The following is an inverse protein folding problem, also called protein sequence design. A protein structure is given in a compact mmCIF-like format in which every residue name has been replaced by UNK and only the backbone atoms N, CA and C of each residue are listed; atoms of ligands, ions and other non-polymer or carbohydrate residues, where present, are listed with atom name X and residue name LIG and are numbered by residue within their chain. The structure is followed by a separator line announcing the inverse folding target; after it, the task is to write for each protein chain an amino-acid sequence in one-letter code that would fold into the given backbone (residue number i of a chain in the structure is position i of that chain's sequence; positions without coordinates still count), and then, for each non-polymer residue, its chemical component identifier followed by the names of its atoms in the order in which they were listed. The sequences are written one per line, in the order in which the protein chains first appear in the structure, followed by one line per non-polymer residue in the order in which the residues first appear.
data_IF_740951172752
#
_entry.id   IF_740951172752
#
_cell.length_a   1.000
_cell.length_b   1.000
_cell.length_c   1.000
_cell.angle_alpha   90.00
_cell.angle_beta   90.00
_cell.angle_gamma   90.00
#
_symmetry.space_group_name_H-M   'P 1'
#
loop_
_entity.id
_entity.type
_entity.pdbx_description
1 polymer ?
#
# COMPACT_ATOMS: atom_id res chain seq x y z
N UNK A 1 51.43 11.28 27.90
CA UNK A 1 50.36 10.29 27.83
C UNK A 1 49.65 10.78 26.84
N UNK A 2 49.26 9.98 26.09
CA UNK A 2 47.89 10.19 24.78
C UNK A 2 47.07 9.68 25.06
N UNK A 3 45.97 10.30 25.48
CA UNK A 3 44.87 9.52 25.46
C UNK A 3 43.78 9.54 24.24
N UNK A 4 43.52 8.16 23.44
CA UNK A 4 42.61 8.05 22.35
C UNK A 4 40.97 8.26 22.96
N UNK A 5 40.82 9.16 22.92
CA UNK A 5 38.86 9.55 23.19
C UNK A 5 38.69 8.67 21.55
N UNK A 6 38.24 7.13 21.90
CA UNK A 6 37.05 6.54 20.81
C UNK A 6 35.90 7.03 21.26
N UNK A 7 35.22 8.00 20.17
CA UNK A 7 33.66 8.21 20.30
C UNK A 7 33.06 6.77 19.84
N UNK A 8 32.40 6.40 20.61
CA UNK A 8 31.55 5.57 20.22
C UNK A 8 30.43 5.97 20.25
N UNK A 9 30.22 6.29 17.90
CA UNK A 9 29.40 6.62 17.46
C UNK A 9 27.97 5.33 17.80
N UNK A 10 27.27 6.01 18.44
CA UNK A 10 25.93 5.78 18.44
C UNK A 10 25.05 6.00 17.52
N UNK A 11 24.46 5.27 16.37
CA UNK A 11 23.70 5.42 15.62
C UNK A 11 22.28 5.02 16.26
N UNK A 12 21.64 6.23 16.93
CA UNK A 12 20.38 6.18 17.18
C UNK A 12 19.42 5.81 16.01
N UNK A 13 19.01 5.41 16.01
CA UNK A 13 18.01 4.40 15.13
C UNK A 13 16.28 5.46 16.02
N UNK A 14 16.41 6.50 14.72
CA UNK A 14 15.16 6.92 15.07
C UNK A 14 14.34 6.16 14.83
N UNK A 15 13.17 5.62 15.58
CA UNK A 15 11.66 5.26 15.55
C UNK A 15 10.73 6.07 14.08
N UNK A 16 11.11 5.46 12.69
CA UNK A 16 10.00 5.90 12.31
C UNK A 16 8.42 5.80 12.74
N UNK A 17 7.88 6.52 13.45
CA UNK A 17 6.95 6.93 13.71
C UNK A 17 6.13 6.49 12.62
N UNK A 18 5.49 5.28 12.96
CA UNK A 18 4.37 4.99 11.99
C UNK A 18 3.26 6.23 11.94
N UNK A 19 3.25 6.88 11.39
CA UNK A 19 2.16 7.92 11.18
C UNK A 19 0.94 7.43 10.52
N UNK A 20 -0.14 7.53 11.33
CA UNK A 20 -1.62 7.35 10.50
C UNK A 20 -1.68 8.31 9.38
N UNK A 21 -2.23 7.56 7.79
CA UNK A 21 -1.86 7.96 6.44
C UNK A 21 -3.39 7.62 6.15
N UNK A 22 -3.78 8.84 4.98
CA UNK A 22 -4.79 8.95 4.30
C UNK A 22 -4.88 8.58 3.15
N UNK A 23 -3.69 9.30 2.37
CA UNK A 23 -2.89 8.64 0.81
C UNK A 23 -1.71 7.48 0.72
N UNK A 24 -1.83 6.32 0.13
CA UNK A 24 -0.44 5.86 -0.30
C UNK A 24 -0.11 6.02 -1.70
N UNK A 25 0.69 6.13 -2.11
CA UNK A 25 1.36 6.30 -3.49
C UNK A 25 2.49 5.49 -3.53
N UNK A 26 2.08 4.35 -4.13
CA UNK A 26 2.93 3.49 -5.05
C UNK A 26 3.45 3.31 -6.24
N UNK A 27 4.46 2.65 -6.14
CA UNK A 27 5.13 1.95 -7.74
C UNK A 27 5.07 1.09 -7.35
N UNK A 28 5.33 0.29 -9.20
CA UNK A 28 6.11 -0.68 -9.49
C UNK A 28 7.17 -0.98 -9.30
N UNK A 29 7.94 -2.08 -8.92
CA UNK A 29 9.48 -2.32 -9.65
C UNK A 29 10.27 -1.39 -10.50
N UNK A 30 9.65 -1.74 -11.47
CA UNK A 30 9.75 -0.92 -12.67
C UNK A 30 9.59 0.17 -12.46
N UNK A 31 8.68 0.98 -12.20
CA UNK A 31 8.62 2.30 -12.06
C UNK A 31 8.08 3.17 -13.28
N UNK A 32 7.48 2.45 -13.57
CA UNK A 32 6.60 2.81 -15.21
C UNK A 32 4.90 3.41 -14.63
N UNK A 33 4.93 3.03 -13.86
CA UNK A 33 3.14 3.06 -13.39
C UNK A 33 3.13 3.51 -11.88
N UNK A 34 2.35 4.56 -11.61
CA UNK A 34 2.13 5.17 -9.90
C UNK A 34 0.52 4.38 -9.37
N UNK A 35 0.50 4.10 -8.42
CA UNK A 35 -0.92 3.72 -8.11
C UNK A 35 -1.24 4.60 -7.13
N UNK A 36 -1.92 5.26 -7.00
CA UNK A 36 -2.05 6.48 -5.71
C UNK A 36 -3.68 5.43 -5.19
N UNK A 37 -3.51 5.70 -4.00
CA UNK A 37 -4.98 4.75 -3.27
C UNK A 37 -5.01 6.14 -2.10
N UNK A 38 -5.88 6.63 -2.20
CA UNK A 38 -6.88 7.53 -0.73
C UNK A 38 -8.11 6.98 -0.62
N UNK A 39 -7.80 6.85 1.22
CA UNK A 39 -9.13 6.13 2.23
C UNK A 39 -9.38 7.13 2.75
N UNK A 40 -10.65 6.52 2.99
CA UNK A 40 -11.96 7.57 3.56
C UNK A 40 -11.66 7.68 5.27
N UNK A 41 -10.95 7.07 5.72
CA UNK A 41 -10.35 7.47 6.75
C UNK A 41 -8.60 7.19 7.03
N UNK A 42 -8.28 7.51 8.39
CA UNK A 42 -6.99 7.23 8.52
C UNK A 42 -6.45 5.66 8.63
N UNK A 43 -5.75 5.27 8.03
CA UNK A 43 -5.03 4.08 8.51
C UNK A 43 -3.54 3.90 8.60
N UNK A 44 -3.01 3.03 10.39
CA UNK A 44 -1.55 2.91 10.32
C UNK A 44 -1.44 1.32 10.04
N UNK A 45 -0.05 1.22 9.30
CA UNK A 45 0.16 0.27 8.61
C UNK A 45 1.05 -0.53 10.05
N UNK A 46 1.53 -0.09 11.44
CA UNK A 46 2.23 -0.69 12.39
C UNK A 46 0.86 -1.13 13.39
N UNK A 47 -0.29 -0.49 13.06
CA UNK A 47 -1.48 -1.05 13.99
C UNK A 47 -2.78 -1.94 13.09
N UNK A 48 -3.01 -2.85 14.11
CA UNK A 48 -3.99 -3.76 13.22
C UNK A 48 -5.50 -2.86 12.92
N UNK A 49 -5.51 -3.22 11.95
CA UNK A 49 -7.15 -2.77 11.52
C UNK A 49 -8.13 -3.29 12.46
N UNK A 50 -8.39 -2.99 13.51
CA UNK A 50 -9.69 -3.46 14.35
C UNK A 50 -11.17 -2.55 13.42
N UNK A 51 -11.92 -3.96 13.21
CA UNK A 51 -13.61 -4.00 13.05
C UNK A 51 -14.07 -4.58 12.01
N UNK A 52 -15.26 -5.57 11.87
CA UNK A 52 -15.53 -5.89 10.70
C UNK A 52 -16.27 -4.83 9.78
N UNK A 53 -16.01 -3.79 10.12
CA UNK A 53 -16.36 -2.74 9.16
C UNK A 53 -15.69 -2.55 8.14
N UNK A 54 -16.55 -2.02 7.02
CA UNK A 54 -15.64 -1.90 5.71
C UNK A 54 -15.58 -0.33 5.19
N UNK A 55 -14.27 -0.15 4.48
CA UNK A 55 -14.25 1.52 4.90
C UNK A 55 -14.06 2.04 2.97
N UNK A 56 -14.24 2.84 2.54
CA UNK A 56 -14.31 3.29 1.11
C UNK A 56 -12.93 4.18 0.94
N UNK A 57 -12.35 3.72 -0.17
CA UNK A 57 -11.14 4.50 -0.84
C UNK A 57 -11.53 4.15 -2.19
N UNK A 58 -10.65 5.52 -2.92
CA UNK A 58 -10.47 5.97 -4.18
C UNK A 58 -8.97 5.36 -4.41
N UNK A 59 -8.76 4.66 -5.88
CA UNK A 59 -7.78 4.32 -6.54
C UNK A 59 -7.34 4.79 -7.99
N UNK A 60 -6.86 5.28 -8.35
CA UNK A 60 -6.07 6.01 -9.40
C UNK A 60 -4.94 5.43 -9.81
N UNK A 61 -4.71 4.64 -11.12
CA UNK A 61 -3.78 3.71 -12.09
C UNK A 61 -3.18 4.96 -12.49
N UNK A 62 -2.14 5.17 -12.80
CA UNK A 62 -1.21 6.00 -13.99
C UNK A 62 0.07 5.96 -14.54
N UNK A 63 0.10 5.36 -15.78
CA UNK A 63 1.29 4.97 -16.62
C UNK A 63 2.04 6.32 -16.82
N UNK A 64 3.56 6.27 -16.46
CA UNK A 64 4.80 7.41 -16.24
C UNK A 64 4.36 8.02 -17.28
N UNK A 65 4.35 8.01 -18.79
CA UNK A 65 4.58 8.65 -19.75
C UNK A 65 3.00 8.90 -20.44
N UNK A 66 1.44 8.54 -19.71
CA UNK A 66 0.47 8.75 -20.42
C UNK A 66 -0.13 9.48 -19.73
N UNK A 67 -0.90 10.56 -20.78
CA UNK A 67 -2.41 11.28 -20.28
C UNK A 67 -3.16 10.37 -19.89
N UNK A 68 -3.55 8.85 -19.77
CA UNK A 68 -4.64 8.90 -19.41
C UNK A 68 -3.97 8.02 -18.04
N UNK A 69 -5.65 7.97 -17.21
CA UNK A 69 -5.18 7.20 -15.88
C UNK A 69 -6.37 6.62 -16.06
N UNK A 70 -6.48 5.56 -15.24
CA UNK A 70 -7.50 5.18 -14.85
C UNK A 70 -7.57 5.03 -13.50
N UNK A 71 -9.32 5.28 -12.65
CA UNK A 71 -9.85 5.95 -11.69
C UNK A 71 -11.10 5.23 -11.21
N UNK A 72 -11.15 5.05 -10.09
CA UNK A 72 -12.49 4.55 -9.08
C UNK A 72 -12.22 4.74 -8.01
N UNK A 73 -13.95 5.24 -7.69
CA UNK A 73 -14.20 5.45 -6.15
C UNK A 73 -14.98 5.05 -5.54
N UNK A 74 -15.11 3.37 -5.90
CA UNK A 74 -15.87 2.91 -4.97
C UNK A 74 -15.33 1.51 -4.31
N UNK A 75 -13.93 1.69 -4.14
CA UNK A 75 -12.93 0.43 -3.59
C UNK A 75 -13.52 0.33 -2.43
N UNK A 76 -14.13 -0.83 -2.18
CA UNK A 76 -13.99 -1.19 -0.41
C UNK A 76 -13.31 -1.92 0.30
N UNK A 77 -12.55 -1.46 0.92
CA UNK A 77 -11.49 -1.75 1.87
C UNK A 77 -12.17 -2.70 3.18
N UNK A 78 -11.70 -3.70 3.56
CA UNK A 78 -11.25 -5.03 3.96
C UNK A 78 -10.34 -5.41 4.85
N UNK A 79 -10.59 -5.64 6.13
CA UNK A 79 -9.57 -6.78 6.42
C UNK A 79 -9.14 -8.24 5.93
N UNK A 80 -8.17 -8.81 5.78
CA UNK A 80 -8.41 -10.13 5.37
C UNK A 80 -8.78 -11.76 6.04
N UNK A 81 -8.93 -11.69 7.11
CA UNK A 81 -9.05 -12.77 8.26
C UNK A 81 -9.63 -12.34 9.24
N UNK A 82 -9.59 -11.18 10.13
CA UNK A 82 -9.70 -11.24 11.15
C UNK A 82 -9.74 -9.72 12.09
N UNK A 83 -10.42 -9.30 13.08
CA UNK A 83 -9.96 -7.71 13.75
C UNK A 83 -8.47 -7.29 13.89
N UNK A 84 -7.66 -8.53 14.09
CA UNK A 84 -6.15 -8.37 14.39
C UNK A 84 -5.29 -7.76 13.16
N UNK A 85 -5.93 -7.99 11.71
CA UNK A 85 -5.27 -7.76 10.67
C UNK A 85 -4.51 -7.05 10.61
N UNK A 86 -3.62 -6.51 10.25
CA UNK A 86 -3.11 -5.43 9.38
C UNK A 86 -2.98 -5.68 8.28
N UNK A 87 -3.16 -6.81 7.18
CA UNK A 87 -3.26 -6.68 5.87
C UNK A 87 -4.94 -6.23 5.48
N UNK A 88 -4.58 -4.97 4.59
CA UNK A 88 -5.82 -4.89 3.18
C UNK A 88 -6.44 -5.47 2.63
N UNK A 89 -7.65 -5.61 2.20
CA UNK A 89 -8.29 -5.98 0.72
C UNK A 89 -9.04 -4.79 0.16
N UNK A 90 -8.76 -4.75 -1.02
CA UNK A 90 -9.92 -3.76 -1.54
C UNK A 90 -10.43 -4.34 -2.77
N UNK A 91 -11.89 -4.03 -3.07
CA UNK A 91 -12.82 -5.21 -4.05
C UNK A 91 -13.45 -3.94 -4.47
N UNK A 92 -14.33 -3.54 -5.98
CA UNK A 92 -15.46 -2.72 -6.17
C UNK A 92 -16.74 -3.50 -6.22
N UNK A 93 -17.71 -2.78 -5.47
CA UNK A 93 -18.93 -3.15 -5.75
C UNK A 93 -19.13 -3.05 -6.71
N UNK A 94 -20.81 -4.05 -7.02
CA UNK A 94 -21.35 -4.02 -8.31
C UNK A 94 -21.06 -4.32 -9.73
N UNK A 95 -19.61 -4.79 -9.73
CA UNK A 95 -18.42 -4.63 -10.90
C UNK A 95 -19.20 -5.82 -11.76
N UNK A 96 -20.60 -6.27 -12.65
CA UNK A 96 -21.28 -6.81 -13.21
C UNK A 96 -20.37 -6.84 -14.57
N UNK A 97 -19.21 -6.70 -15.08
CA UNK A 97 -18.07 -6.39 -16.36
C UNK A 97 -17.08 -7.16 -15.77
N UNK A 98 -15.95 -6.93 -14.58
CA UNK A 98 -14.50 -7.35 -14.40
C UNK A 98 -14.58 -7.77 -13.13
N UNK A 99 -12.45 -7.38 -12.65
CA UNK A 99 -12.62 -8.20 -11.09
C UNK A 99 -11.43 -6.48 -10.84
N UNK A 100 -11.58 -5.92 -9.85
CA UNK A 100 -10.69 -5.43 -9.01
C UNK A 100 -10.08 -6.22 -7.69
N UNK A 101 -8.61 -6.29 -7.88
CA UNK A 101 -8.48 -6.77 -6.28
C UNK A 101 -7.30 -6.21 -6.12
N UNK A 102 -7.13 -5.07 -4.84
CA UNK A 102 -6.25 -4.37 -4.44
C UNK A 102 -6.02 -5.44 -2.77
N UNK A 103 -4.60 -5.09 -2.79
CA UNK A 103 -4.42 -5.90 -1.79
C UNK A 103 -3.05 -4.96 -0.59
N UNK A 104 -3.22 -4.74 0.55
CA UNK A 104 -1.97 -4.29 0.86
C UNK A 104 -1.47 -4.53 2.24
N UNK A 105 -0.46 -4.35 2.27
CA UNK A 105 0.66 -5.07 3.80
C UNK A 105 1.53 -4.47 4.24
N UNK A 106 1.79 -4.29 5.20
CA UNK A 106 2.87 -3.38 5.98
C UNK A 106 4.35 -4.01 5.63
N UNK A 107 4.94 -3.19 5.14
CA UNK A 107 6.46 -3.22 4.88
C UNK A 107 7.32 -3.84 6.55
N UNK A 108 7.67 -5.30 6.26
CA UNK A 108 8.43 -5.49 6.96
C UNK A 108 9.66 -5.99 7.26
N UNK A 109 11.15 -5.26 7.46
CA UNK A 109 12.21 -4.97 7.38
C UNK A 109 13.04 -5.18 8.71
N UNK A 110 13.64 -6.79 8.51
CA UNK A 110 14.40 -7.45 9.65
C UNK A 110 13.06 -7.82 10.79
N UNK A 111 12.18 -8.11 10.56
CA UNK A 111 10.88 -8.01 11.98
C UNK A 111 10.27 -7.11 12.54
N UNK A 112 10.75 -6.00 11.76
CA UNK A 112 9.75 -4.44 12.22
C UNK A 112 9.14 -4.29 11.38
N UNK A 113 7.97 -3.49 11.63
CA UNK A 113 7.82 -2.73 10.79
C UNK A 113 7.99 -1.45 10.30
N UNK A 114 8.16 -0.84 8.88
CA UNK A 114 8.71 -0.02 8.81
C UNK A 114 8.10 1.19 8.38
N UNK A 115 6.66 1.00 8.82
CA UNK A 115 5.70 2.50 9.27
C UNK A 115 5.04 2.65 6.98
N UNK A 116 5.37 1.90 6.43
CA UNK A 116 5.36 1.82 4.53
C UNK A 116 4.37 0.39 4.59
N UNK A 117 3.70 0.18 3.44
CA UNK A 117 2.84 -0.40 2.74
C UNK A 117 3.84 -0.69 1.39
N UNK A 118 3.20 -2.21 1.49
CA UNK A 118 3.42 -3.01 -0.10
C UNK A 118 1.97 -3.72 -0.22
N UNK A 119 2.27 -4.36 -1.56
CA UNK A 119 1.07 -4.72 -2.19
C UNK A 119 0.89 -5.26 -3.39
N UNK A 120 -0.42 -5.60 -3.97
CA UNK A 120 -0.83 -6.20 -5.24
C UNK A 120 -1.86 -5.58 -5.47
N UNK A 121 -2.14 -5.09 -6.93
CA UNK A 121 -2.92 -4.82 -7.57
C UNK A 121 -3.13 -5.22 -8.90
N UNK A 122 -4.58 -6.17 -9.26
CA UNK A 122 -5.49 -6.48 -10.81
C UNK A 122 -6.51 -5.83 -10.92
N UNK A 123 -6.31 -5.22 -12.02
CA UNK A 123 -7.48 -4.67 -12.33
C UNK A 123 -7.89 -5.07 -13.83
N UNK A 124 -9.37 -5.57 -14.08
CA UNK A 124 -9.86 -6.05 -15.34
C UNK A 124 -11.10 -5.39 -15.48
N UNK A 125 -10.73 -4.17 -16.04
CA UNK A 125 -12.52 -3.47 -16.22
C UNK A 125 -12.34 -3.36 -18.10
N UNK A 126 -13.26 -4.14 -17.87
CA UNK A 126 -14.19 -4.22 -19.26
C UNK A 126 -14.55 -3.05 -20.31
N UNK A 127 -15.03 -2.45 -19.30
CA UNK A 127 -15.92 -0.89 -19.56
C UNK A 127 -15.06 0.18 -20.08
N UNK A 128 -14.33 0.02 -19.04
CA UNK A 128 -12.57 1.02 -19.11
C UNK A 128 -12.20 0.67 -20.01
N UNK A 129 -12.38 -0.26 -20.38
CA UNK A 129 -10.83 -0.64 -20.96
C UNK A 129 -9.62 -0.93 -20.60
N UNK A 130 -9.51 -1.16 -19.17
CA UNK A 130 -8.31 -1.17 -18.94
C UNK A 130 -7.94 -2.27 -18.13
N UNK A 131 -6.63 -2.39 -18.33
CA UNK A 131 -5.78 -4.04 -17.55
C UNK A 131 -4.57 -3.48 -16.70
N UNK A 132 -4.59 -3.59 -15.70
CA UNK A 132 -3.45 -3.43 -14.60
C UNK A 132 -2.99 -5.11 -14.03
N UNK A 133 -1.95 -5.24 -13.94
CA UNK A 133 -1.48 -6.84 -12.96
C UNK A 133 0.16 -6.47 -12.60
N UNK A 134 -0.37 -6.40 -11.62
CA UNK A 134 0.98 -5.68 -10.57
C UNK A 134 1.06 -6.86 -9.73
N UNK A 135 0.76 -7.99 -9.33
CA UNK A 135 1.13 -9.10 -8.61
C UNK A 135 2.17 -9.47 -7.86
N UNK A 136 2.40 -9.97 -6.85
CA UNK A 136 4.01 -10.46 -6.26
C UNK A 136 4.82 -11.56 -6.81
N UNK A 137 5.57 -11.49 -6.96
CA UNK A 137 6.51 -12.87 -7.91
C UNK A 137 7.13 -13.30 -6.55
N UNK A 138 7.00 -14.29 -6.73
CA UNK A 138 8.06 -14.53 -5.47
C UNK A 138 8.47 -14.44 -4.05
N UNK A 139 9.39 -13.33 -3.90
CA UNK A 139 9.46 -12.65 -2.69
C UNK A 139 9.45 -10.84 -2.81
N UNK A 140 9.00 -10.76 -4.04
CA UNK A 140 9.21 -9.66 -5.03
C UNK A 140 7.71 -8.93 -5.08
N UNK A 141 7.52 -7.75 -4.40
CA UNK A 141 6.17 -7.25 -4.09
C UNK A 141 5.63 -6.42 -5.54
N UNK A 142 3.99 -6.77 -6.28
CA UNK A 142 3.84 -6.01 -7.19
C UNK A 142 3.65 -4.55 -6.60
N UNK A 143 3.63 -3.86 -5.42
CA UNK A 143 3.85 -2.52 -5.17
C UNK A 143 4.45 -2.33 -4.02
N UNK A 144 4.89 -1.08 -3.80
CA UNK A 144 5.35 -0.49 -2.96
C UNK A 144 5.33 0.78 -2.76
N UNK A 145 5.03 1.26 -1.30
CA UNK A 145 4.07 2.29 -0.79
C UNK A 145 4.52 3.01 0.22
N UNK A 146 4.53 4.38 -0.45
CA UNK A 146 5.04 5.48 0.40
C UNK A 146 3.57 6.41 1.19
N UNK A 147 3.23 6.04 2.68
CA UNK A 147 1.94 6.87 3.01
C UNK A 147 2.19 8.51 3.08
N UNK A 148 1.07 9.27 3.41
CA UNK A 148 1.22 10.31 3.33
C UNK A 148 -0.23 11.52 4.06
#
# INVERSE_FOLDING_TARGET
MKFILSLALSAFAVPVMAVSVTQVNCKTIEGRETVRILFDKSVNPAQPWTGFGYFGASLEVKVVNSRQSYKRSDVRMSPIKSYDDVDMRGDAQGFDGGALYLQLYPEIVNGQATGKFTGQLFVNDLDARAYYDFRSEGRTPGLVCVGQ
#
